data_IF_381607753140
#
_entry.id   IF_381607753140
#
_cell.length_a   1.000
_cell.length_b   1.000
_cell.length_c   1.000
_cell.angle_alpha   90.00
_cell.angle_beta   90.00
_cell.angle_gamma   90.00
#
_symmetry.space_group_name_H-M   'P 1'
#
loop_
_entity.id
_entity.type
_entity.pdbx_description
1 polymer ?
#
# COMPACT_ATOMS: atom_id res chain seq x y z
N UNK A 1 -20.35 -5.19 0.06
CA UNK A 1 -19.35 -5.10 -1.35
C UNK A 1 -19.94 -4.15 -2.24
N UNK A 2 -21.61 -3.50 -1.76
CA UNK A 2 -22.03 -2.34 -2.48
C UNK A 2 -20.65 -1.40 -2.54
N UNK A 3 -19.88 -0.78 -1.27
CA UNK A 3 -19.42 0.30 -1.15
C UNK A 3 -18.25 -0.42 -2.15
N UNK A 4 -17.38 -1.15 -2.11
CA UNK A 4 -15.95 -1.79 -2.77
C UNK A 4 -15.89 -1.31 -4.48
N UNK A 5 -17.48 -1.80 -5.14
CA UNK A 5 -18.23 -2.00 -6.38
C UNK A 5 -18.00 -0.09 -6.78
N UNK A 6 -18.45 0.69 -5.70
CA UNK A 6 -18.72 1.90 -6.35
C UNK A 6 -17.47 2.55 -6.03
N UNK A 7 -16.34 2.41 -5.14
CA UNK A 7 -14.84 2.66 -5.18
C UNK A 7 -13.98 2.20 -6.59
N UNK A 8 -14.19 1.10 -7.04
CA UNK A 8 -13.26 0.51 -8.48
C UNK A 8 -13.89 1.86 -9.35
N UNK A 9 -15.61 1.71 -9.42
CA UNK A 9 -15.94 2.46 -10.46
C UNK A 9 -15.28 3.90 -10.58
N UNK A 10 -15.34 4.69 -9.38
CA UNK A 10 -15.08 5.85 -9.19
C UNK A 10 -13.53 6.12 -10.25
N UNK A 11 -13.88 7.41 -10.94
CA UNK A 11 -12.73 7.76 -11.70
C UNK A 11 -11.77 8.99 -10.98
N UNK A 12 -12.70 9.99 -10.75
CA UNK A 12 -11.97 10.69 -10.04
C UNK A 12 -11.48 10.52 -8.40
N UNK A 13 -10.36 11.06 -7.83
CA UNK A 13 -9.86 11.10 -6.48
C UNK A 13 -10.77 11.05 -5.25
N UNK A 14 -11.65 12.40 -5.25
CA UNK A 14 -12.82 12.90 -4.99
C UNK A 14 -13.34 12.21 -4.05
N UNK A 15 -14.36 11.15 -5.10
CA UNK A 15 -15.20 10.25 -5.34
C UNK A 15 -14.75 8.96 -4.29
N UNK A 16 -13.57 8.67 -4.69
CA UNK A 16 -12.68 7.52 -4.40
C UNK A 16 -12.87 7.93 -2.85
N UNK A 17 -11.93 9.07 -2.38
CA UNK A 17 -11.92 9.52 -1.16
C UNK A 17 -12.86 9.11 -0.11
N UNK A 18 -13.96 9.36 -0.72
CA UNK A 18 -15.30 9.63 -0.09
C UNK A 18 -15.94 8.07 0.41
N UNK A 19 -15.45 7.92 -0.59
CA UNK A 19 -15.92 6.13 -0.17
C UNK A 19 -15.14 5.17 0.41
N UNK A 20 -13.84 5.66 0.26
CA UNK A 20 -13.17 4.76 1.34
C UNK A 20 -13.60 4.87 2.92
N UNK A 21 -13.44 6.18 2.91
CA UNK A 21 -14.09 6.30 4.26
C UNK A 21 -15.31 5.91 4.38
N UNK A 22 -15.85 5.87 3.72
CA UNK A 22 -17.44 5.11 4.37
C UNK A 22 -16.93 3.60 4.69
N UNK A 23 -16.18 2.99 3.64
CA UNK A 23 -15.77 1.55 3.88
C UNK A 23 -14.71 1.19 5.23
N UNK A 24 -14.27 2.07 5.43
CA UNK A 24 -13.19 2.33 6.82
C UNK A 24 -14.00 2.57 7.79
N UNK A 25 -14.90 3.36 7.75
CA UNK A 25 -15.74 3.45 9.25
C UNK A 25 -16.65 2.53 8.59
N UNK A 26 -17.16 1.61 8.41
CA UNK A 26 -18.34 0.44 8.44
C UNK A 26 -17.17 -0.74 9.03
N UNK A 27 -16.16 -0.74 8.43
CA UNK A 27 -15.24 -1.63 8.74
C UNK A 27 -14.40 -1.78 10.78
N UNK A 28 -14.34 0.26 10.96
CA UNK A 28 -14.87 0.20 11.83
C UNK A 28 -15.64 0.30 13.18
N UNK A 29 -17.04 -0.21 12.60
CA UNK A 29 -18.15 -0.37 13.59
C UNK A 29 -18.35 -1.75 13.43
N UNK A 30 -17.76 -2.68 12.66
CA UNK A 30 -18.20 -4.08 13.08
C UNK A 30 -16.89 -5.01 12.90
N UNK A 31 -15.74 -3.87 13.30
CA UNK A 31 -14.69 -4.26 13.72
C UNK A 31 -14.01 -5.97 13.28
N UNK A 32 -14.33 -6.43 11.90
CA UNK A 32 -13.83 -7.71 11.60
C UNK A 32 -12.54 -8.13 11.73
N UNK A 33 -11.72 -7.19 11.75
CA UNK A 33 -9.98 -6.86 11.82
C UNK A 33 -9.23 -6.08 13.12
N UNK A 34 -8.47 -6.07 13.15
CA UNK A 34 -7.75 -5.24 14.16
C UNK A 34 -6.27 -5.06 13.39
N UNK A 35 -6.19 -3.70 13.42
CA UNK A 35 -4.77 -3.49 12.93
C UNK A 35 -3.73 -2.78 14.06
N UNK A 36 -2.63 -3.65 14.80
CA UNK A 36 -2.45 -2.68 15.80
C UNK A 36 -1.51 -1.93 15.32
N UNK A 37 -0.72 -1.64 14.20
CA UNK A 37 0.27 -1.08 14.03
C UNK A 37 0.80 -0.93 11.94
N UNK A 38 0.78 0.14 11.48
CA UNK A 38 1.45 0.14 10.13
C UNK A 38 2.75 0.08 10.29
N UNK A 39 3.35 -0.82 9.62
CA UNK A 39 4.73 -1.56 9.13
C UNK A 39 5.79 -0.31 8.25
N UNK A 40 7.04 0.17 9.17
CA UNK A 40 7.96 0.73 8.29
C UNK A 40 8.56 0.25 7.57
N UNK A 41 8.45 -0.03 6.17
CA UNK A 41 9.01 -1.09 5.45
C UNK A 41 10.73 -0.86 5.29
N UNK A 42 11.47 -1.58 5.90
CA UNK A 42 12.55 -1.43 5.30
C UNK A 42 13.67 -2.44 4.69
N UNK A 43 14.78 -2.02 4.15
CA UNK A 43 15.39 -2.92 3.00
C UNK A 43 16.83 -2.54 3.59
N UNK A 44 17.92 -3.82 3.45
CA UNK A 44 19.70 -3.24 3.48
C UNK A 44 20.29 -3.97 1.79
N UNK A 45 20.81 -3.62 1.61
CA UNK A 45 21.84 -3.88 0.89
C UNK A 45 23.58 -4.41 1.30
N UNK A 46 24.35 -4.98 0.89
CA UNK A 46 25.91 -4.56 0.78
C UNK A 46 26.14 -3.36 0.45
N UNK A 47 27.50 -2.66 1.26
CA UNK A 47 27.64 -1.64 1.18
C UNK A 47 28.30 -1.17 -0.14
N UNK A 48 28.86 -1.97 -1.13
CA UNK A 48 28.82 -2.28 -2.30
C UNK A 48 28.18 -2.47 -3.86
N UNK A 49 26.92 -2.80 -3.13
CA UNK A 49 25.82 -2.90 -3.82
C UNK A 49 24.84 -1.84 -4.01
N UNK A 50 24.88 -0.82 -5.80
CA UNK A 50 24.13 0.07 -5.66
C UNK A 50 22.98 -0.38 -6.79
N UNK A 51 22.07 0.55 -7.08
CA UNK A 51 21.16 0.73 -8.05
C UNK A 51 20.12 -0.04 -7.19
N UNK A 52 19.79 -0.52 -6.14
CA UNK A 52 18.90 -1.58 -5.88
C UNK A 52 17.48 -0.55 -6.35
N UNK A 53 16.35 -0.79 -6.02
CA UNK A 53 14.70 -0.32 -5.69
C UNK A 53 13.86 -0.94 -4.76
N UNK A 54 14.32 -0.89 -3.80
CA UNK A 54 12.66 -1.40 -2.68
C UNK A 54 11.76 -0.41 -3.11
N UNK A 55 10.27 -1.19 -3.13
CA UNK A 55 9.21 -0.32 -3.02
C UNK A 55 8.43 -0.36 -2.12
N UNK A 56 7.44 0.51 -1.64
CA UNK A 56 6.68 0.43 -0.30
C UNK A 56 5.54 -0.85 -0.13
N UNK A 57 5.94 -0.74 -1.62
CA UNK A 57 4.63 -2.58 -1.69
C UNK A 57 5.53 -3.82 -1.58
N UNK A 58 6.69 -3.77 -1.18
CA UNK A 58 7.66 -4.78 -0.96
C UNK A 58 7.95 -5.56 -1.95
N UNK A 59 7.94 -4.57 -3.11
CA UNK A 59 8.35 -5.77 -4.34
C UNK A 59 9.83 -4.71 -4.19
N UNK A 60 10.66 -5.42 -5.09
CA UNK A 60 12.48 -5.39 -5.30
C UNK A 60 12.83 -5.65 -6.73
N UNK A 61 12.91 -4.38 -7.27
CA UNK A 61 13.22 -4.43 -8.29
C UNK A 61 15.09 -3.94 -8.90
N UNK A 62 15.84 -5.15 -9.52
CA UNK A 62 17.24 -4.59 -9.91
C UNK A 62 17.24 -4.42 -11.06
N UNK A 63 16.65 -4.39 -11.73
CA UNK A 63 17.14 -4.23 -13.08
C UNK A 63 18.24 -2.96 -13.35
N UNK A 64 18.74 -1.68 -12.36
CA UNK A 64 19.89 -1.39 -12.20
C UNK A 64 20.89 -1.32 -11.35
N UNK A 65 20.80 -2.82 -10.63
CA UNK A 65 21.47 -2.85 -9.94
C UNK A 65 23.07 -3.32 -10.24
N UNK A 66 23.59 -3.00 -9.18
CA UNK A 66 25.11 -3.19 -9.94
C UNK A 66 26.34 -3.83 -8.51
N UNK A 67 27.39 -4.38 -8.17
CA UNK A 67 28.20 -4.24 -7.84
C UNK A 67 29.65 -4.21 -7.51
N UNK A 68 30.36 -3.37 -7.41
CA UNK A 68 31.85 -2.96 -7.22
C UNK A 68 32.51 -4.17 -6.40
#
# INVERSE_FOLDING_TARGET
DSLSKQYVAAVDLSSQRALAKKIELLLLDETPIIYPYFYNFLSATQKNVTGVYPTQLSQFFLWNASKS
#
